data_IF_809455318804
#
_entry.id   IF_809455318804
#
_cell.length_a   1.000
_cell.length_b   1.000
_cell.length_c   1.000
_cell.angle_alpha   90.00
_cell.angle_beta   90.00
_cell.angle_gamma   90.00
#
_symmetry.space_group_name_H-M   'P 1'
#
loop_
_entity.id
_entity.type
_entity.pdbx_description
1 polymer ?
#
# COMPACT_ATOMS: atom_id res chain seq x y z
N UNK A 1 0.60 3.95 11.44
CA UNK A 1 0.89 3.07 12.96
C UNK A 1 0.54 4.10 13.88
N UNK A 2 0.37 3.79 15.11
CA UNK A 2 0.26 4.43 16.16
C UNK A 2 2.15 4.46 16.27
N UNK A 3 2.79 5.33 16.68
CA UNK A 3 4.26 5.70 17.62
C UNK A 3 4.23 5.04 18.58
N UNK A 4 4.56 3.70 18.83
CA UNK A 4 5.15 3.16 19.49
C UNK A 4 6.00 3.70 20.98
N UNK A 5 5.68 4.87 21.79
CA UNK A 5 6.81 4.77 22.74
C UNK A 5 7.59 4.73 24.06
N UNK A 6 6.71 3.59 24.30
CA UNK A 6 6.87 3.27 26.00
C UNK A 6 6.65 1.41 25.83
N UNK A 7 7.86 0.45 25.93
CA UNK A 7 7.47 -0.45 26.24
C UNK A 7 7.79 -0.83 27.56
N UNK A 8 7.09 -1.50 28.02
CA UNK A 8 6.68 -1.98 29.53
C UNK A 8 7.08 -4.09 29.34
N UNK A 9 8.00 -4.24 29.86
CA UNK A 9 8.37 -5.58 29.62
C UNK A 9 8.14 -6.34 31.32
N UNK A 10 6.90 -7.20 30.98
CA UNK A 10 6.73 -8.01 32.07
C UNK A 10 7.19 -9.37 31.41
N UNK A 11 8.46 -10.32 30.92
CA UNK A 11 9.16 -11.02 30.27
C UNK A 11 8.73 -12.29 30.75
N UNK A 12 8.18 -13.03 30.52
CA UNK A 12 8.39 -14.50 30.43
C UNK A 12 9.04 -15.00 29.15
N UNK A 13 9.84 -15.78 29.57
CA UNK A 13 10.34 -16.71 28.04
C UNK A 13 9.78 -16.71 27.33
N UNK A 14 9.64 -16.37 26.02
CA UNK A 14 8.59 -16.31 24.75
C UNK A 14 6.88 -15.96 24.93
N UNK A 15 7.07 -14.81 26.14
CA UNK A 15 6.17 -13.62 26.24
C UNK A 15 6.46 -11.99 25.87
N UNK A 16 5.21 -11.20 25.06
CA UNK A 16 5.77 -9.94 25.45
C UNK A 16 4.55 -9.51 25.61
N UNK A 17 4.38 -8.30 26.45
CA UNK A 17 3.25 -7.29 26.34
C UNK A 17 3.54 -5.81 25.88
N UNK A 18 3.03 -5.54 25.50
CA UNK A 18 3.14 -4.35 24.84
C UNK A 18 1.87 -3.44 25.18
N UNK A 19 2.44 -2.11 25.48
CA UNK A 19 1.72 -1.12 25.92
C UNK A 19 1.66 -0.10 24.92
N UNK A 20 0.28 0.34 24.12
CA UNK A 20 0.29 1.25 22.83
C UNK A 20 0.52 2.65 24.32
N UNK A 21 0.42 4.04 23.00
CA UNK A 21 -0.01 5.27 23.76
C UNK A 21 -1.23 5.62 24.16
N UNK A 22 -2.21 4.82 23.33
CA UNK A 22 -3.65 4.74 23.94
C UNK A 22 -4.41 4.30 25.49
N UNK A 23 -3.43 3.45 25.99
CA UNK A 23 -3.20 2.79 27.40
C UNK A 23 -3.73 1.37 26.77
N UNK A 24 -4.18 0.86 25.48
CA UNK A 24 -4.42 -0.43 25.01
C UNK A 24 -3.40 -1.53 25.71
N UNK A 25 -3.03 -2.17 25.97
CA UNK A 25 -2.62 -3.67 26.11
C UNK A 25 -2.58 -4.83 25.04
N UNK A 26 -1.80 -5.31 24.63
CA UNK A 26 -1.70 -6.41 23.40
C UNK A 26 -0.45 -7.02 24.11
N UNK A 27 -0.58 -9.03 24.24
CA UNK A 27 0.42 -9.54 24.64
C UNK A 27 0.40 -11.06 23.82
N UNK A 28 1.52 -10.94 23.09
CA UNK A 28 1.98 -11.78 22.37
C UNK A 28 3.12 -13.00 22.85
N UNK A 29 2.97 -14.05 22.37
CA UNK A 29 3.85 -15.29 22.92
C UNK A 29 4.10 -16.11 21.63
N UNK A 30 5.34 -16.47 21.36
CA UNK A 30 5.99 -17.88 20.96
C UNK A 30 6.01 -19.01 21.65
N UNK A 31 5.99 -19.90 21.18
CA UNK A 31 6.32 -21.58 21.31
C UNK A 31 7.73 -21.33 21.45
N UNK A 32 8.93 -20.87 21.22
CA UNK A 32 10.24 -20.87 21.13
C UNK A 32 10.56 -19.88 22.43
N UNK A 33 10.72 -20.07 23.58
CA UNK A 33 11.18 -19.30 25.05
C UNK A 33 12.41 -18.75 24.64
N UNK A 34 13.12 -19.06 23.91
CA UNK A 34 14.23 -18.48 23.46
C UNK A 34 14.08 -17.14 22.59
N UNK A 35 13.10 -17.25 21.84
CA UNK A 35 12.78 -15.83 20.51
C UNK A 35 12.64 -14.50 21.29
N UNK A 36 14.16 -13.24 20.89
CA UNK A 36 13.91 -12.29 21.42
C UNK A 36 12.56 -11.83 20.75
N UNK A 37 12.39 -10.76 21.97
CA UNK A 37 11.12 -9.68 21.68
C UNK A 37 10.92 -9.38 20.64
N UNK A 38 11.77 -8.56 20.10
CA UNK A 38 12.45 -7.92 18.56
C UNK A 38 11.67 -8.90 17.56
N UNK A 39 12.36 -10.04 17.48
CA UNK A 39 11.83 -10.97 16.55
C UNK A 39 10.03 -11.23 16.79
N UNK A 40 9.69 -11.77 18.05
CA UNK A 40 8.14 -11.35 18.33
C UNK A 40 6.92 -10.39 17.59
N UNK A 41 8.00 -9.23 18.15
CA UNK A 41 7.15 -7.92 17.42
C UNK A 41 7.37 -8.06 15.41
N UNK A 42 8.72 -8.53 15.24
CA UNK A 42 8.56 -7.98 13.47
C UNK A 42 7.46 -9.41 12.98
N UNK A 43 8.02 -10.39 13.84
CA UNK A 43 6.75 -11.66 13.37
C UNK A 43 5.21 -11.02 13.17
N UNK A 44 4.53 -10.36 13.96
CA UNK A 44 3.45 -9.93 14.42
C UNK A 44 3.09 -9.02 13.37
N UNK A 45 4.34 -8.14 13.23
CA UNK A 45 3.92 -6.92 12.22
C UNK A 45 3.86 -7.44 10.73
N UNK A 46 4.66 -8.52 10.79
CA UNK A 46 4.93 -9.50 9.33
C UNK A 46 3.61 -9.85 8.69
N UNK A 47 2.70 -10.66 9.77
CA UNK A 47 1.64 -11.38 9.70
C UNK A 47 0.39 -10.04 9.55
N UNK A 48 0.55 -9.03 9.69
CA UNK A 48 -0.23 -7.87 9.89
C UNK A 48 0.17 -7.71 7.97
N UNK A 49 1.44 -7.71 7.48
CA UNK A 49 1.31 -7.07 6.07
C UNK A 49 0.59 -8.17 5.24
N UNK A 50 0.36 -9.45 6.01
CA UNK A 50 -0.44 -10.60 5.01
C UNK A 50 -1.57 -10.15 4.72
N UNK A 51 -2.33 -9.35 6.28
CA UNK A 51 -3.51 -9.12 6.24
C UNK A 51 -3.91 -8.21 5.11
N UNK A 52 -3.19 -6.91 4.97
CA UNK A 52 -3.26 -6.10 4.34
C UNK A 52 -2.98 -6.19 3.02
N UNK A 53 -2.20 -7.20 2.56
CA UNK A 53 -1.86 -7.50 0.81
C UNK A 53 -3.17 -7.96 0.46
N UNK A 54 -3.91 -9.47 1.36
CA UNK A 54 -5.17 -9.77 1.13
C UNK A 54 -6.30 -8.83 0.97
N UNK A 55 -6.71 -8.23 1.84
CA UNK A 55 -7.10 -6.79 1.74
C UNK A 55 -6.74 -5.88 0.23
N UNK A 56 -6.24 -5.16 0.36
CA UNK A 56 -5.57 -4.50 -0.99
C UNK A 56 -5.57 -5.39 -2.31
N UNK A 57 -5.48 -6.49 -2.51
CA UNK A 57 -5.51 -7.29 -3.58
C UNK A 57 -7.49 -8.02 -3.96
N UNK A 58 -8.06 -7.84 -2.78
CA UNK A 58 -9.44 -8.13 -2.74
C UNK A 58 -10.13 -7.01 -3.22
N UNK A 59 -9.49 -5.75 -2.90
CA UNK A 59 -10.27 -4.40 -2.90
C UNK A 59 -9.90 -3.47 -4.13
N UNK A 60 -8.83 -3.14 -3.97
CA UNK A 60 -8.01 -2.40 -5.49
C UNK A 60 -8.17 -3.36 -6.77
N UNK A 61 -7.92 -4.76 -6.42
CA UNK A 61 -7.44 -5.59 -7.83
C UNK A 61 -8.72 -5.99 -8.11
N UNK A 62 -9.73 -6.21 -7.52
CA UNK A 62 -10.59 -7.39 -7.29
C UNK A 62 -10.39 -9.11 -7.50
N UNK A 63 -9.44 -9.32 -7.02
CA UNK A 63 -9.16 -10.95 -7.23
C UNK A 63 -10.48 -11.50 -5.85
N UNK A 64 -10.85 -12.29 -6.16
CA UNK A 64 -12.29 -12.90 -6.03
C UNK A 64 -13.58 -12.22 -6.40
N UNK A 65 -13.38 -11.61 -7.22
CA UNK A 65 -14.92 -10.63 -8.23
C UNK A 65 -14.69 -11.32 -9.37
N UNK A 66 -13.36 -12.15 -9.56
CA UNK A 66 -13.48 -12.80 -11.09
C UNK A 66 -14.76 -13.71 -11.72
N UNK A 67 -15.83 -13.67 -12.39
CA UNK A 67 -16.70 -14.97 -12.64
C UNK A 67 -15.85 -16.00 -13.71
N UNK A 68 -15.16 -17.02 -13.20
CA UNK A 68 -13.94 -18.07 -13.85
C UNK A 68 -14.80 -19.19 -13.35
N UNK A 69 -15.23 -19.97 -13.93
CA UNK A 69 -15.45 -21.26 -13.08
C UNK A 69 -14.89 -22.67 -13.26
N UNK A 70 -13.51 -22.07 -14.07
CA UNK A 70 -12.24 -23.01 -13.92
C UNK A 70 -11.19 -22.93 -12.92
N UNK A 71 -10.86 -23.76 -12.19
CA UNK A 71 -9.88 -23.67 -11.09
C UNK A 71 -8.32 -23.24 -11.38
N UNK A 72 -7.79 -23.71 -12.40
CA UNK A 72 -6.71 -23.40 -12.82
C UNK A 72 -6.58 -21.57 -13.43
N UNK A 73 -8.04 -20.92 -14.05
CA UNK A 73 -8.24 -19.58 -14.19
C UNK A 73 -8.02 -19.05 -12.81
N UNK A 74 -8.70 -19.33 -12.05
CA UNK A 74 -9.11 -18.77 -10.53
C UNK A 74 -7.73 -18.56 -10.08
N UNK A 75 -6.61 -19.76 -9.65
CA UNK A 75 -5.29 -19.27 -9.80
C UNK A 75 -4.31 -18.24 -10.78
N UNK A 76 -4.84 -18.36 -11.61
CA UNK A 76 -4.26 -17.40 -12.20
C UNK A 76 -4.30 -15.45 -12.06
N UNK A 77 -5.85 -15.59 -11.90
CA UNK A 77 -6.22 -14.73 -11.71
C UNK A 77 -5.86 -13.93 -10.27
N UNK A 78 -5.72 -14.29 -9.23
CA UNK A 78 -5.22 -14.49 -8.46
C UNK A 78 -3.51 -13.92 -8.28
N UNK A 79 -2.78 -15.40 -9.13
CA UNK A 79 -1.62 -14.86 -9.39
C UNK A 79 -0.72 -13.49 -9.67
N UNK A 80 -2.13 -13.15 -11.05
CA UNK A 80 -1.64 -12.06 -11.51
C UNK A 80 -1.94 -11.11 -10.51
N UNK A 81 -3.14 -10.88 -9.88
CA UNK A 81 -3.28 -9.55 -9.24
C UNK A 81 -2.25 -9.57 -7.84
N UNK A 82 -1.38 -10.72 -7.47
CA UNK A 82 -0.50 -10.45 -6.33
C UNK A 82 0.78 -9.58 -7.38
N UNK A 83 0.98 -9.97 -8.56
CA UNK A 83 2.16 -9.86 -9.05
C UNK A 83 1.80 -7.83 -9.49
N UNK A 84 0.06 -8.15 -9.58
CA UNK A 84 0.12 -6.49 -9.90
C UNK A 84 0.23 -5.66 -8.64
N UNK A 85 0.46 -6.06 -7.54
CA UNK A 85 0.04 -5.61 -6.33
C UNK A 85 1.88 -5.60 -5.82
N UNK A 86 2.36 -6.42 -5.77
CA UNK A 86 4.30 -6.35 -5.96
C UNK A 86 4.77 -5.78 -6.67
N UNK A 87 4.56 -5.60 -8.12
CA UNK A 87 4.59 -4.59 -9.19
C UNK A 87 4.38 -3.04 -8.27
N UNK A 88 2.97 -2.51 -8.19
CA UNK A 88 3.03 -1.27 -8.11
C UNK A 88 3.71 -0.80 -6.13
N UNK A 89 3.88 -1.85 -5.66
CA UNK A 89 4.74 -1.46 -4.16
C UNK A 89 5.98 -1.14 -4.45
N UNK A 90 6.49 -2.05 -5.68
CA UNK A 90 8.19 -2.45 -5.92
C UNK A 90 8.24 -0.86 -6.53
N UNK A 91 7.74 -0.62 -7.57
CA UNK A 91 7.59 1.35 -8.75
C UNK A 91 7.60 2.41 -7.68
N UNK A 92 6.70 2.40 -6.85
CA UNK A 92 6.41 3.37 -5.58
C UNK A 92 7.07 2.82 -4.50
N UNK A 93 8.30 2.26 -4.17
CA UNK A 93 9.00 2.26 -3.08
C UNK A 93 9.71 3.36 -2.82
N UNK A 94 10.58 3.74 -3.70
CA UNK A 94 11.45 5.16 -3.20
C UNK A 94 10.61 6.45 -3.58
N UNK A 95 9.36 6.10 -3.55
CA UNK A 95 8.51 7.66 -4.28
C UNK A 95 8.19 8.20 -3.12
N UNK A 96 8.36 9.44 -3.21
CA UNK A 96 7.90 10.55 -1.65
C UNK A 96 6.56 10.27 -1.65
N UNK A 97 6.32 10.58 -0.60
CA UNK A 97 4.63 10.67 0.15
C UNK A 97 4.34 11.59 -1.04
N UNK A 98 4.47 12.97 -1.10
CA UNK A 98 3.79 14.07 -1.52
C UNK A 98 3.83 14.07 -3.23
N UNK A 99 4.48 12.78 -3.59
CA UNK A 99 4.36 12.39 -5.39
C UNK A 99 3.24 11.55 -5.38
N UNK A 100 3.42 10.63 -4.21
CA UNK A 100 1.94 9.62 -4.38
C UNK A 100 0.66 10.31 -4.76
N UNK A 101 0.40 10.75 -3.60
CA UNK A 101 -1.08 12.05 -3.08
C UNK A 101 -0.90 13.27 -3.23
N UNK A 102 -1.45 14.29 -3.90
CA UNK A 102 -1.76 15.32 -3.61
C UNK A 102 -2.99 15.75 -2.87
N UNK A 103 -2.86 16.22 -1.71
CA UNK A 103 -4.15 16.25 -0.98
C UNK A 103 -4.28 17.87 -0.97
N UNK A 104 -3.88 19.08 -1.67
CA UNK A 104 -4.16 20.22 -1.39
C UNK A 104 -5.70 20.54 -1.53
N UNK A 105 -6.03 19.37 -2.23
CA UNK A 105 -7.60 19.57 -2.73
C UNK A 105 -8.50 18.79 -1.65
N UNK A 106 -8.04 18.43 -0.47
CA UNK A 106 -8.85 17.11 0.46
C UNK A 106 -8.21 17.91 1.72
N UNK A 107 -8.54 19.38 2.57
CA UNK A 107 -8.58 19.89 3.77
C UNK A 107 -8.90 18.79 4.79
N UNK A 108 -10.09 17.52 4.88
CA UNK A 108 -10.06 16.61 5.59
C UNK A 108 -9.52 15.53 5.99
N UNK A 109 -8.30 15.39 4.37
CA UNK A 109 -7.71 14.23 4.97
C UNK A 109 -6.38 13.93 5.45
N UNK A 110 -5.45 13.48 6.39
CA UNK A 110 -4.81 13.76 6.98
C UNK A 110 -3.50 13.74 6.49
N UNK A 111 -2.79 14.92 6.74
CA UNK A 111 -1.98 14.75 5.64
C UNK A 111 -0.53 13.95 6.15
N UNK A 112 -0.39 13.46 7.08
CA UNK A 112 0.90 13.00 7.70
C UNK A 112 0.22 11.43 7.29
N UNK A 113 -0.81 11.19 6.89
CA UNK A 113 -1.39 9.76 6.66
C UNK A 113 -0.73 9.07 5.16
N UNK A 114 0.18 7.88 5.86
CA UNK A 114 0.89 6.98 4.64
C UNK A 114 -0.13 7.06 3.73
N UNK A 115 0.25 6.87 2.41
CA UNK A 115 -0.53 6.57 1.20
C UNK A 115 -0.80 4.91 1.24
N UNK A 116 -2.20 4.99 0.52
CA UNK A 116 -2.28 3.83 0.87
C UNK A 116 -2.07 2.74 -0.56
N UNK A 117 -2.04 1.77 -0.61
CA UNK A 117 -1.84 1.21 -2.21
C UNK A 117 -2.31 1.44 -3.28
N UNK A 118 -3.76 2.43 -3.17
CA UNK A 118 -4.48 2.13 -4.12
C UNK A 118 -4.39 3.78 -4.64
N UNK A 119 -3.48 4.46 -3.61
CA UNK A 119 -2.91 5.98 -3.76
C UNK A 119 -1.65 6.03 -4.62
N UNK A 120 -0.92 4.79 -4.75
CA UNK A 120 0.70 4.46 -5.39
C UNK A 120 -0.37 3.50 -6.65
N UNK A 121 -1.35 3.00 -6.38
CA UNK A 121 -1.47 2.05 -8.08
C UNK A 121 -2.23 3.22 -8.85
N UNK A 122 -2.63 4.59 -8.43
CA UNK A 122 -3.36 5.61 -8.60
C UNK A 122 -2.09 6.43 -9.56
N UNK A 123 -1.53 6.83 -8.87
CA UNK A 123 0.13 7.44 -9.04
C UNK A 123 0.67 6.43 -10.67
N UNK A 124 0.82 5.72 -10.17
CA UNK A 124 2.01 4.73 -11.51
C UNK A 124 0.49 4.84 -13.00
N UNK A 125 -0.45 4.85 -12.70
CA UNK A 125 -1.64 4.39 -13.93
C UNK A 125 -1.89 6.01 -14.37
N UNK A 126 -1.65 7.14 -13.95
CA UNK A 126 -1.54 8.34 -14.10
C UNK A 126 0.02 8.78 -15.08
N UNK A 127 1.25 8.37 -14.37
CA UNK A 127 2.15 8.53 -14.78
C UNK A 127 2.65 7.68 -16.51
N UNK A 128 2.36 6.57 -16.52
CA UNK A 128 2.10 5.13 -17.40
C UNK A 128 1.39 6.14 -18.80
N UNK A 129 -0.15 6.50 -17.96
CA UNK A 129 -1.03 7.29 -19.16
C UNK A 129 -0.50 8.86 -20.38
N UNK A 130 -0.01 9.44 -18.93
CA UNK A 130 0.91 10.22 -19.28
C UNK A 130 2.17 10.31 -20.28
N UNK A 131 2.74 9.52 -20.05
CA UNK A 131 3.70 8.82 -20.57
C UNK A 131 3.31 8.29 -21.74
N UNK A 132 2.58 7.78 -22.06
CA UNK A 132 2.24 6.99 -23.47
C UNK A 132 1.70 8.57 -23.94
N UNK A 133 0.67 9.35 -23.75
CA UNK A 133 0.01 10.05 -24.43
C UNK A 133 1.28 11.21 -24.99
N UNK A 134 2.34 11.61 -24.21
CA UNK A 134 3.47 12.38 -24.82
C UNK A 134 4.31 11.80 -25.69
N UNK A 135 4.02 10.13 -25.49
CA UNK A 135 5.25 9.69 -26.59
C UNK A 135 4.39 9.25 -27.71
N UNK A 136 2.94 9.69 -28.20
CA UNK A 136 2.31 9.68 -29.20
C UNK A 136 1.92 11.14 -30.32
N UNK A 137 2.53 12.51 -29.38
CA UNK A 137 2.40 13.65 -29.84
C UNK A 137 3.81 13.60 -30.08
N UNK A 138 3.83 14.54 -30.98
CA UNK A 138 4.77 14.97 -31.51
C UNK A 138 5.39 16.29 -31.03
N UNK A 139 7.02 16.23 -30.67
CA UNK A 139 7.31 17.72 -29.83
C UNK A 139 6.82 19.05 -30.07
N UNK A 140 6.51 19.39 -31.09
CA UNK A 140 6.27 20.82 -31.60
C UNK A 140 4.69 20.98 -31.13
N UNK A 141 3.78 19.63 -30.69
CA UNK A 141 2.42 20.30 -30.06
C UNK A 141 2.02 19.97 -28.57
N UNK A 142 3.27 19.73 -28.07
CA UNK A 142 3.42 19.78 -26.51
C UNK A 142 4.22 21.01 -25.51
N UNK A 143 2.46 21.47 -25.92
CA UNK A 143 2.37 22.95 -25.31
C UNK A 143 1.97 23.57 -23.90
N UNK A 144 2.25 24.40 -23.05
CA UNK A 144 1.99 24.15 -22.09
C UNK A 144 0.89 24.04 -21.62
N UNK A 145 -0.44 24.40 -22.48
CA UNK A 145 -1.57 24.03 -21.99
C UNK A 145 -1.94 23.22 -22.24
N UNK A 146 -1.50 22.11 -23.57
CA UNK A 146 -1.73 20.52 -23.28
C UNK A 146 -1.39 19.75 -22.49
N UNK A 147 -0.38 20.50 -21.42
CA UNK A 147 0.11 19.49 -20.86
C UNK A 147 -0.60 19.75 -18.83
N UNK A 148 -0.98 21.33 -19.46
CA UNK A 148 -2.23 21.48 -17.78
C UNK A 148 -3.53 20.80 -18.47
N UNK A 149 -3.95 21.04 -19.62
CA UNK A 149 -5.03 20.05 -19.67
C UNK A 149 -5.21 18.23 -19.85
N UNK A 150 -4.21 17.73 -20.16
CA UNK A 150 -3.46 16.43 -19.71
C UNK A 150 -3.73 15.89 -18.35
N UNK A 151 -3.04 16.84 -17.46
CA UNK A 151 -2.72 16.55 -16.52
C UNK A 151 -4.21 17.13 -15.14
N UNK A 152 -5.09 17.62 -15.90
CA UNK A 152 -6.74 18.10 -15.40
C UNK A 152 -7.29 16.90 -15.45
N UNK A 153 -7.45 16.24 -16.78
CA UNK A 153 -7.95 15.18 -17.17
C UNK A 153 -7.50 13.55 -16.60
N UNK A 154 -6.29 13.73 -16.51
CA UNK A 154 -5.40 12.72 -15.47
C UNK A 154 -5.88 12.60 -14.35
N UNK A 155 -5.74 14.08 -13.45
CA UNK A 155 -6.45 14.25 -12.12
C UNK A 155 -8.00 13.83 -11.77
N UNK A 156 -8.61 13.93 -12.88
CA UNK A 156 -10.53 13.60 -13.18
C UNK A 156 -10.57 12.00 -13.47
N UNK A 157 -9.89 11.02 -13.45
CA UNK A 157 -9.96 9.81 -14.51
C UNK A 157 -8.81 8.74 -13.17
N UNK A 158 -8.76 9.86 -11.95
CA UNK A 158 -7.88 8.71 -11.15
C UNK A 158 -9.44 8.35 -9.78
#
# INVERSE_FOLDING_TARGET
MPSCSTFRHHAKPGSVVVQFDNGQTAAYFSTDANMPVEHILETVAGRWAIEEFFHDTKETWGAGKQQVRNVWSNIACWNLNAWLFAFVELESWDANMNQIVDRSGRPWDNPNRRPSHADRRRMIAQEMLRKRFFAELEPAHQTPKMTALVNELLSLAA
#
